data_IF_870193990698
#
_entry.id   IF_870193990698
#
_cell.length_a   1.000
_cell.length_b   1.000
_cell.length_c   1.000
_cell.angle_alpha   90.00
_cell.angle_beta   90.00
_cell.angle_gamma   90.00
#
_symmetry.space_group_name_H-M   'P 1'
#
loop_
_entity.id
_entity.type
_entity.pdbx_description
1 polymer ?
#
# COMPACT_ATOMS: atom_id res chain seq x y z
N UNK A 1 16.47 7.99 8.48
CA UNK A 1 17.05 7.11 7.43
C UNK A 1 18.30 6.71 7.47
N UNK A 2 18.56 5.57 7.76
CA UNK A 2 20.30 4.78 7.11
C UNK A 2 20.07 4.01 6.61
N UNK A 3 21.14 3.33 5.91
CA UNK A 3 22.07 1.71 5.62
C UNK A 3 21.28 0.83 6.54
N UNK A 4 21.36 0.63 7.91
CA UNK A 4 21.30 0.08 9.25
C UNK A 4 20.00 -0.55 9.20
N UNK A 5 19.20 0.72 8.91
CA UNK A 5 17.40 0.59 9.13
C UNK A 5 16.79 0.13 7.58
N UNK A 6 17.64 0.35 6.37
CA UNK A 6 17.05 -0.25 5.65
C UNK A 6 17.32 -1.62 5.29
N UNK A 7 18.82 -2.25 6.06
CA UNK A 7 19.12 -3.96 6.29
C UNK A 7 17.67 -3.99 6.80
N UNK A 8 18.06 -3.62 8.01
CA UNK A 8 16.81 -4.38 9.11
C UNK A 8 15.21 -4.79 8.50
N UNK A 9 14.84 -3.23 7.55
CA UNK A 9 13.24 -3.82 7.05
C UNK A 9 13.38 -4.34 5.78
N UNK A 10 14.73 -4.90 4.89
CA UNK A 10 14.73 -5.62 3.86
C UNK A 10 14.78 -7.14 4.58
N UNK A 11 15.29 -7.42 5.84
CA UNK A 11 15.24 -8.64 6.58
C UNK A 11 14.13 -9.39 7.25
N UNK A 12 13.07 -8.11 7.72
CA UNK A 12 11.64 -8.22 7.75
C UNK A 12 10.81 -8.24 7.07
N UNK A 13 11.41 -7.76 5.73
CA UNK A 13 10.50 -7.86 4.73
C UNK A 13 10.31 -9.80 4.38
N UNK A 14 11.74 -9.87 4.00
CA UNK A 14 12.29 -11.10 3.90
C UNK A 14 11.85 -12.09 4.96
N UNK A 15 11.17 -11.81 5.80
CA UNK A 15 11.40 -13.14 7.04
C UNK A 15 9.51 -13.50 7.03
N UNK A 16 8.94 -12.47 6.29
CA UNK A 16 7.28 -12.80 6.49
C UNK A 16 6.63 -12.64 4.90
N UNK A 17 5.68 -13.26 4.72
CA UNK A 17 4.71 -13.43 3.55
C UNK A 17 4.30 -12.30 3.55
N UNK A 18 3.63 -11.51 4.85
CA UNK A 18 2.80 -10.35 5.10
C UNK A 18 3.60 -8.73 4.57
N UNK A 19 3.23 -7.92 4.36
CA UNK A 19 3.69 -6.49 4.19
C UNK A 19 4.14 -5.98 5.64
N UNK A 20 5.58 -5.91 5.77
CA UNK A 20 5.90 -5.01 7.17
C UNK A 20 5.47 -3.62 7.09
N UNK A 21 4.79 -3.44 8.50
CA UNK A 21 4.04 -1.96 8.83
C UNK A 21 5.24 -0.83 8.82
N UNK A 22 5.32 -0.06 7.70
CA UNK A 22 6.27 1.20 7.38
C UNK A 22 5.61 2.60 8.05
N UNK A 23 6.24 3.28 7.99
CA UNK A 23 6.21 4.67 8.14
C UNK A 23 6.16 5.40 7.15
N UNK A 24 4.80 6.30 7.22
CA UNK A 24 3.95 7.08 5.43
C UNK A 24 5.25 8.07 5.31
N UNK A 25 6.26 8.51 6.06
CA UNK A 25 7.02 9.17 5.82
C UNK A 25 8.72 8.16 4.97
N UNK A 26 8.54 6.69 5.31
CA UNK A 26 9.54 6.07 4.81
C UNK A 26 10.26 6.36 3.59
N UNK A 27 9.39 6.54 2.23
CA UNK A 27 9.79 6.74 1.10
C UNK A 27 10.34 8.11 0.76
N UNK A 28 9.59 9.73 1.77
CA UNK A 28 10.16 10.58 2.11
C UNK A 28 11.90 10.77 2.65
N UNK A 29 11.65 10.01 4.04
CA UNK A 29 13.06 9.05 4.74
C UNK A 29 14.28 9.05 3.63
N UNK A 30 13.74 8.48 2.79
CA UNK A 30 15.13 7.64 2.00
C UNK A 30 15.64 8.88 0.97
N UNK A 31 14.58 9.66 0.21
CA UNK A 31 15.03 10.82 -0.70
C UNK A 31 15.76 11.69 0.35
N UNK A 32 15.51 12.07 1.18
CA UNK A 32 16.58 12.51 2.33
C UNK A 32 17.44 12.16 2.47
N UNK A 33 17.75 10.69 2.63
CA UNK A 33 18.94 9.99 2.87
C UNK A 33 20.12 10.41 1.48
N UNK A 34 19.43 9.82 0.03
CA UNK A 34 19.97 10.06 -0.68
C UNK A 34 20.81 11.37 -1.09
N UNK A 35 19.50 12.48 -1.08
CA UNK A 35 20.22 14.04 -1.03
C UNK A 35 21.27 14.28 -0.52
N UNK A 36 21.47 13.56 0.95
CA UNK A 36 22.52 13.65 1.76
C UNK A 36 23.72 13.22 1.22
N UNK A 37 23.75 12.01 1.33
CA UNK A 37 24.79 11.53 0.89
C UNK A 37 25.41 11.86 -0.42
N UNK A 38 24.85 12.41 -0.99
CA UNK A 38 25.41 13.11 -2.55
C UNK A 38 25.71 14.82 -2.40
N UNK A 39 25.27 15.29 -1.28
CA UNK A 39 25.67 16.50 -0.91
C UNK A 39 27.25 16.20 -0.50
N UNK A 40 27.47 15.25 0.66
CA UNK A 40 28.58 14.79 1.56
C UNK A 40 29.15 14.49 0.61
N UNK A 41 29.58 13.67 -0.66
CA UNK A 41 30.14 13.23 -1.54
C UNK A 41 31.14 14.35 -2.40
N UNK A 42 29.98 15.31 -2.54
CA UNK A 42 30.71 16.24 -3.40
C UNK A 42 31.06 17.44 -2.84
N UNK A 43 30.84 17.80 -1.44
CA UNK A 43 31.81 18.78 -0.36
C UNK A 43 32.76 17.92 -0.48
N UNK A 44 33.27 16.34 -0.03
CA UNK A 44 34.61 15.74 0.08
C UNK A 44 35.28 15.78 -0.70
N UNK A 45 34.80 15.49 -2.09
CA UNK A 45 35.74 15.92 -3.14
C UNK A 45 36.32 17.12 -3.50
N UNK A 46 35.18 18.18 -3.26
CA UNK A 46 35.73 19.76 -3.05
C UNK A 46 37.14 19.91 -2.15
N UNK A 47 37.14 19.47 -1.26
CA UNK A 47 37.76 19.30 -0.03
C UNK A 47 39.01 18.26 -0.22
N UNK A 48 39.12 17.41 -1.53
CA UNK A 48 40.06 16.94 -2.08
C UNK A 48 40.43 15.35 -1.01
N UNK A 49 39.03 14.97 -0.40
CA UNK A 49 38.96 14.19 0.66
C UNK A 49 38.71 13.04 -0.28
N UNK A 50 39.31 12.23 -0.92
CA UNK A 50 39.36 11.02 -1.30
C UNK A 50 38.95 9.88 -1.06
N UNK A 51 39.23 9.14 0.38
CA UNK A 51 38.90 8.49 1.02
C UNK A 51 36.88 8.65 1.30
N UNK A 52 36.66 9.77 2.05
CA UNK A 52 35.68 10.26 2.39
C UNK A 52 34.73 10.07 1.48
N UNK A 53 34.79 10.93 0.40
CA UNK A 53 34.01 10.76 -0.98
C UNK A 53 33.59 9.34 -1.12
N UNK A 54 34.49 8.82 -1.37
CA UNK A 54 34.34 7.13 -1.54
C UNK A 54 33.73 6.15 -0.71
N UNK A 55 33.60 6.49 0.46
CA UNK A 55 32.52 6.22 1.62
C UNK A 55 31.44 6.91 1.04
N UNK A 56 30.95 8.00 1.31
CA UNK A 56 29.64 8.04 0.83
C UNK A 56 29.07 8.30 -0.49
N UNK A 57 29.85 7.59 -2.08
CA UNK A 57 29.44 6.89 -2.72
C UNK A 57 29.66 5.74 -2.61
N UNK A 58 30.08 4.40 -1.89
CA UNK A 58 29.80 3.39 -1.49
C UNK A 58 28.51 3.15 -0.88
N UNK A 59 28.43 4.16 0.49
CA UNK A 59 27.16 4.23 1.05
C UNK A 59 25.92 4.40 0.10
N UNK A 60 26.05 5.10 -0.40
CA UNK A 60 25.04 5.63 -1.83
C UNK A 60 24.29 4.40 -2.52
N UNK A 61 25.76 3.61 -2.69
CA UNK A 61 25.35 2.20 -4.10
C UNK A 61 24.48 1.37 -2.70
N UNK A 62 24.77 0.93 -1.56
CA UNK A 62 24.08 0.12 -0.92
C UNK A 62 22.80 0.92 -0.63
N UNK A 63 22.26 1.78 -0.22
CA UNK A 63 21.14 2.29 -0.14
C UNK A 63 20.03 2.22 -1.13
N UNK A 64 21.07 2.43 -2.56
CA UNK A 64 20.20 2.14 -3.80
C UNK A 64 19.86 0.76 -3.88
N UNK A 65 20.45 -0.34 -3.71
CA UNK A 65 20.53 -1.34 -3.60
C UNK A 65 19.65 -2.17 -3.01
N UNK A 66 19.86 -1.79 -1.60
CA UNK A 66 19.04 -2.00 -0.80
C UNK A 66 17.52 -2.02 -0.76
N UNK A 67 16.65 -0.16 -1.06
CA UNK A 67 16.28 0.18 -1.25
C UNK A 67 15.33 -0.63 -2.64
N UNK A 68 16.04 -0.90 -3.98
CA UNK A 68 15.76 -1.91 -4.45
C UNK A 68 14.54 -3.08 -4.44
N UNK A 69 15.29 -3.49 -3.96
CA UNK A 69 15.47 -5.06 -3.09
C UNK A 69 14.09 -4.98 -2.15
N UNK A 70 14.08 -4.06 -1.45
CA UNK A 70 12.51 -3.48 -1.19
C UNK A 70 11.51 -3.14 -1.47
N UNK A 71 11.78 -2.30 -2.17
CA UNK A 71 10.63 -2.37 -2.68
C UNK A 71 10.07 -3.28 -4.26
N UNK A 72 10.79 -4.47 -4.78
CA UNK A 72 10.79 -5.49 -5.19
C UNK A 72 10.07 -6.72 -4.48
N UNK A 73 10.63 -6.79 -3.61
CA UNK A 73 9.72 -7.53 -2.54
C UNK A 73 8.40 -6.67 -2.08
N UNK A 74 8.57 -5.61 -1.69
CA UNK A 74 7.00 -5.01 -1.06
C UNK A 74 5.60 -5.32 -2.57
N UNK A 75 6.27 -4.58 -3.70
CA UNK A 75 5.54 -4.54 -4.47
C UNK A 75 5.19 -6.34 -5.23
N UNK A 76 5.60 -7.57 -5.06
CA UNK A 76 4.86 -8.60 -5.49
C UNK A 76 3.98 -8.99 -4.04
N UNK A 77 4.25 -8.86 -3.08
CA UNK A 77 3.11 -8.97 -2.29
C UNK A 77 1.91 -7.73 -2.10
N UNK A 78 2.12 -6.79 -2.79
CA UNK A 78 1.07 -5.70 -2.91
C UNK A 78 0.52 -6.53 -4.12
N UNK A 79 1.10 -6.87 -5.08
CA UNK A 79 -0.22 -7.48 -6.13
C UNK A 79 -0.73 -9.05 -5.40
N UNK A 80 -0.02 -9.92 -4.89
CA UNK A 80 -0.82 -10.55 -4.24
C UNK A 80 -1.65 -10.15 -3.04
N UNK A 81 -1.62 -9.32 -2.65
CA UNK A 81 -2.86 -8.56 -1.80
C UNK A 81 -3.92 -8.23 -2.68
N UNK A 82 -3.52 -6.99 -3.78
CA UNK A 82 -4.98 -7.17 -4.62
C UNK A 82 -5.33 -8.41 -5.08
N UNK A 83 -5.13 -8.91 -5.60
CA UNK A 83 -5.71 -10.04 -6.07
C UNK A 83 -6.23 -11.19 -4.87
N UNK A 84 -5.81 -10.82 -3.31
CA UNK A 84 -6.70 -11.59 -2.63
C UNK A 84 -7.56 -10.63 -1.80
N UNK A 85 -7.92 -9.13 -1.99
CA UNK A 85 -8.74 -8.15 -1.83
C UNK A 85 -8.55 -7.70 -0.02
N UNK A 86 -7.09 -8.13 0.18
CA UNK A 86 -7.07 -7.57 1.56
C UNK A 86 -6.46 -6.31 2.00
N UNK A 87 -7.50 -5.31 2.85
CA UNK A 87 -6.18 -4.07 2.47
C UNK A 87 -4.89 -4.51 3.89
N UNK A 88 -3.89 -4.40 3.95
CA UNK A 88 -2.69 -4.67 4.49
C UNK A 88 -2.25 -3.06 5.16
N UNK A 89 -1.58 -2.64 5.85
CA UNK A 89 -0.80 -0.81 6.07
C UNK A 89 -0.11 -0.65 4.83
N UNK A 90 -0.14 -0.42 4.04
CA UNK A 90 0.15 0.21 2.79
C UNK A 90 0.21 1.80 3.43
N UNK A 91 1.46 2.21 2.97
CA UNK A 91 1.85 3.65 2.62
C UNK A 91 1.38 4.23 1.53
N UNK A 92 1.45 5.17 1.55
CA UNK A 92 0.50 6.34 0.75
C UNK A 92 0.37 6.51 -0.84
N UNK A 93 1.86 6.40 -1.13
CA UNK A 93 2.29 5.98 -2.02
C UNK A 93 2.29 4.60 -2.68
N UNK A 94 2.10 3.47 -2.22
CA UNK A 94 1.49 2.11 -1.91
C UNK A 94 0.07 2.15 -2.51
N UNK A 95 -0.75 2.99 -1.82
CA UNK A 95 -2.03 2.61 -2.13
C UNK A 95 -2.76 3.35 -3.18
N UNK A 96 -1.59 3.99 -3.89
CA UNK A 96 -1.79 4.73 -5.12
C UNK A 96 -1.47 3.58 -6.37
N UNK A 97 -0.18 2.82 -5.97
CA UNK A 97 -0.12 1.82 -6.85
C UNK A 97 -0.79 0.36 -6.84
N UNK A 98 -1.17 0.04 -5.64
CA UNK A 98 -2.74 -0.82 -5.00
C UNK A 98 -4.00 -0.43 -5.80
N UNK A 99 -4.32 1.31 -5.86
CA UNK A 99 -5.55 1.27 -6.53
C UNK A 99 -5.36 1.28 -7.86
N UNK A 100 -4.31 1.52 -8.63
CA UNK A 100 -4.25 1.55 -9.95
C UNK A 100 -4.57 -0.54 -10.25
N UNK A 101 -3.58 -1.52 -9.66
CA UNK A 101 -3.83 -2.70 -9.73
C UNK A 101 -5.01 -2.95 -9.26
N UNK A 102 -5.71 -2.85 -8.65
CA UNK A 102 -7.16 -2.88 -8.36
C UNK A 102 -8.29 -2.70 -9.52
N UNK A 103 -7.73 -1.69 -10.00
CA UNK A 103 -9.02 -0.52 -11.53
C UNK A 103 -8.28 -1.56 -12.60
N UNK A 104 -7.43 -2.14 -12.53
CA UNK A 104 -7.00 -3.09 -13.51
C UNK A 104 -7.60 -4.46 -13.55
N UNK A 105 -7.20 -5.06 -12.28
CA UNK A 105 -7.99 -6.44 -11.99
C UNK A 105 -9.36 -6.17 -12.44
N UNK A 106 -10.21 -5.33 -12.20
CA UNK A 106 -11.56 -4.89 -12.33
C UNK A 106 -11.81 -4.31 -13.92
N UNK A 107 -10.77 -4.15 -14.60
CA UNK A 107 -11.44 -3.76 -16.16
C UNK A 107 -11.86 -2.58 -15.76
N UNK A 108 -11.31 -2.01 -14.85
CA UNK A 108 -11.79 -0.46 -14.54
C UNK A 108 -11.22 0.70 -15.42
N UNK A 109 -11.14 2.32 -16.00
CA UNK A 109 -10.41 2.74 -16.13
C UNK A 109 -9.26 3.32 -15.11
N UNK A 110 -7.72 3.01 -15.99
CA UNK A 110 -6.91 3.05 -15.01
C UNK A 110 -6.75 5.08 -14.51
N UNK A 111 -6.76 5.15 -12.72
CA UNK A 111 -6.97 6.71 -12.41
C UNK A 111 -5.31 6.47 -12.67
N UNK A 112 -4.53 7.45 -14.06
CA UNK A 112 -3.49 8.13 -14.52
C UNK A 112 -3.00 9.81 -13.96
N UNK A 113 -4.36 9.89 -13.46
CA UNK A 113 -3.86 11.40 -13.00
C UNK A 113 -3.26 11.57 -11.54
N UNK A 114 -2.38 12.56 -11.74
CA UNK A 114 -1.64 12.71 -10.26
C UNK A 114 -2.73 13.13 -9.44
N UNK A 115 -3.53 13.58 -9.51
CA UNK A 115 -4.65 14.26 -8.25
C UNK A 115 -5.36 12.96 -7.48
N UNK A 116 -4.88 11.85 -7.29
CA UNK A 116 -5.30 10.95 -6.06
C UNK A 116 -4.71 11.47 -4.77
N UNK A 117 -5.51 13.03 -4.34
CA UNK A 117 -5.04 13.14 -2.95
C UNK A 117 -6.08 12.53 -2.18
N UNK A 118 -5.25 11.41 -1.75
CA UNK A 118 -5.95 10.77 -0.07
C UNK A 118 -6.18 11.87 1.14
N UNK A 119 -6.69 12.50 0.63
CA UNK A 119 -6.97 13.70 1.95
C UNK A 119 -7.01 12.76 3.35
N UNK A 120 -6.79 12.32 4.04
CA UNK A 120 -7.08 12.15 5.56
C UNK A 120 -7.78 13.56 6.26
N UNK A 121 -9.05 13.64 6.37
CA UNK A 121 -9.35 14.69 7.48
C UNK A 121 -10.73 13.86 7.87
N UNK A 122 -10.99 13.74 9.55
CA UNK A 122 -12.29 13.78 10.45
C UNK A 122 -12.94 14.81 9.78
N UNK A 123 -14.10 14.32 9.71
CA UNK A 123 -15.00 15.57 10.33
C UNK A 123 -15.73 15.89 9.96
N UNK A 124 -17.34 16.03 9.84
CA UNK A 124 -17.92 17.56 9.41
C UNK A 124 -18.84 17.55 8.23
N UNK A 125 -19.66 16.99 8.01
CA UNK A 125 -21.71 16.98 7.82
C UNK A 125 -21.46 18.07 6.90
N UNK A 126 -21.94 18.12 5.51
CA UNK A 126 -23.44 18.77 5.06
C UNK A 126 -23.19 18.37 3.87
N UNK A 127 -24.88 17.52 3.78
CA UNK A 127 -24.98 17.09 2.06
C UNK A 127 -25.46 18.36 0.87
N UNK A 128 -24.88 17.41 -0.34
CA UNK A 128 -25.22 18.11 -1.48
C UNK A 128 -25.69 16.59 -2.64
N UNK A 129 -26.63 16.80 -2.89
CA UNK A 129 -27.32 15.61 -3.71
C UNK A 129 -26.34 15.53 -5.28
N UNK A 130 -25.87 14.88 -5.40
CA UNK A 130 -25.25 14.72 -7.30
C UNK A 130 -24.97 13.34 -7.51
N UNK A 131 -25.11 12.48 -8.70
CA UNK A 131 -26.34 11.93 -9.16
C UNK A 131 -25.90 10.53 -9.50
N UNK A 132 -26.66 9.86 -9.72
CA UNK A 132 -26.85 8.34 -9.71
C UNK A 132 -25.83 8.14 -11.08
N UNK A 133 -25.16 7.70 -10.97
CA UNK A 133 -24.05 7.19 -11.95
C UNK A 133 -23.00 6.03 -11.71
N UNK A 134 -23.49 4.74 -12.09
CA UNK A 134 -22.98 3.12 -12.26
C UNK A 134 -22.83 2.81 -10.24
N UNK A 135 -23.60 2.12 -10.05
CA UNK A 135 -22.88 1.42 -9.01
C UNK A 135 -21.92 0.70 -9.14
N UNK A 136 -20.85 0.80 -7.86
CA UNK A 136 -19.86 0.23 -7.41
C UNK A 136 -20.14 -1.06 -7.25
N UNK A 137 -19.42 -2.10 -8.06
CA UNK A 137 -19.16 -3.38 -8.36
C UNK A 137 -18.45 -4.27 -6.82
N UNK A 138 -17.98 -3.41 -6.25
CA UNK A 138 -17.11 -3.66 -5.31
C UNK A 138 -18.05 -2.91 -3.90
N UNK A 139 -17.54 -3.10 -2.66
CA UNK A 139 -18.38 -2.27 -1.81
C UNK A 139 -17.65 -2.95 -0.46
N UNK A 140 -17.87 -1.69 0.78
CA UNK A 140 -16.58 -1.91 1.90
C UNK A 140 -17.25 -2.55 3.21
N UNK A 141 -17.10 -3.94 3.71
CA UNK A 141 -17.83 -4.40 4.95
C UNK A 141 -17.06 -4.57 6.36
N UNK A 142 -17.41 -4.36 6.97
CA UNK A 142 -17.17 -4.54 8.48
C UNK A 142 -17.38 -5.82 8.47
N UNK A 143 -16.48 -6.71 8.89
CA UNK A 143 -16.91 -8.49 9.37
C UNK A 143 -16.83 -8.83 10.60
N UNK A 144 -17.82 -9.14 11.00
CA UNK A 144 -18.53 -9.63 12.58
C UNK A 144 -17.88 -10.87 13.12
N UNK A 145 -17.52 -11.75 12.33
CA UNK A 145 -17.60 -13.26 12.17
C UNK A 145 -16.13 -13.42 12.07
N UNK A 146 -15.10 -14.69 12.01
CA UNK A 146 -14.48 -15.29 11.72
C UNK A 146 -15.05 -15.92 10.41
N UNK A 147 -14.61 -15.36 9.04
CA UNK A 147 -14.99 -16.42 7.85
C UNK A 147 -13.84 -16.90 7.44
N UNK A 148 -14.25 -18.26 6.58
CA UNK A 148 -13.27 -19.15 6.03
C UNK A 148 -12.83 -18.57 4.73
N UNK A 149 -12.44 -19.26 3.88
CA UNK A 149 -12.63 -19.04 2.40
C UNK A 149 -13.85 -19.18 1.64
N UNK A 150 -13.77 -18.00 0.64
CA UNK A 150 -15.28 -18.61 0.37
C UNK A 150 -15.17 -17.81 -1.22
N UNK A 151 -16.07 -18.50 -1.65
CA UNK A 151 -15.70 -18.67 -3.64
C UNK A 151 -16.84 -17.83 -4.12
N UNK A 152 -16.91 -17.06 -5.10
CA UNK A 152 -17.50 -16.59 -5.91
C UNK A 152 -18.05 -16.97 -7.00
N UNK A 153 -19.44 -16.59 -7.84
CA UNK A 153 -19.78 -16.90 -8.73
C UNK A 153 -19.11 -17.74 -10.23
N UNK A 154 -17.59 -16.81 -9.91
CA UNK A 154 -16.06 -17.26 -10.85
C UNK A 154 -15.56 -17.75 -10.27
N UNK A 155 -15.98 -18.48 -9.52
CA UNK A 155 -14.92 -19.79 -8.25
C UNK A 155 -13.83 -19.03 -8.72
N UNK A 156 -13.55 -17.48 -8.24
CA UNK A 156 -12.83 -17.03 -7.33
C UNK A 156 -12.36 -16.83 -5.73
N UNK A 157 -11.31 -17.02 -4.72
CA UNK A 157 -11.63 -17.16 -3.43
C UNK A 157 -11.14 -15.48 -2.87
N UNK A 158 -11.61 -15.69 -1.70
CA UNK A 158 -11.88 -14.36 -0.85
C UNK A 158 -11.78 -15.12 0.65
N UNK A 159 -10.88 -13.95 1.38
CA UNK A 159 -10.34 -14.54 3.00
C UNK A 159 -9.45 -15.42 2.65
N UNK A 160 -9.01 -16.13 3.94
CA UNK A 160 -10.04 -16.01 5.17
C UNK A 160 -10.18 -14.56 5.64
N UNK A 161 -11.28 -14.23 6.15
CA UNK A 161 -11.46 -13.06 7.07
C UNK A 161 -11.83 -13.03 8.71
N UNK A 162 -11.59 -12.20 9.56
CA UNK A 162 -11.50 -12.50 10.86
C UNK A 162 -11.96 -11.33 11.29
N UNK A 163 -13.22 -11.48 12.58
CA UNK A 163 -13.72 -10.41 13.42
C UNK A 163 -12.93 -8.91 13.30
N UNK A 164 -13.91 -7.92 12.84
CA UNK A 164 -13.63 -7.03 13.00
C UNK A 164 -12.43 -6.51 11.88
N UNK A 165 -12.33 -6.88 10.86
CA UNK A 165 -11.67 -7.00 9.26
C UNK A 165 -12.25 -5.58 8.56
N UNK A 166 -11.69 -4.70 7.88
CA UNK A 166 -12.69 -3.54 6.87
C UNK A 166 -12.00 -4.32 5.74
N UNK A 167 -13.18 -4.71 4.79
CA UNK A 167 -12.42 -5.46 3.53
C UNK A 167 -13.55 -5.01 2.43
N UNK A 168 -12.88 -4.78 1.57
CA UNK A 168 -13.72 -4.62 0.48
C UNK A 168 -14.21 -5.61 -0.58
N UNK A 169 -15.39 -5.85 -0.84
CA UNK A 169 -15.73 -7.25 -1.02
C UNK A 169 -16.80 -7.09 -2.47
N UNK A 170 -16.85 -8.39 -3.24
CA UNK A 170 -17.97 -7.79 -4.64
C UNK A 170 -19.28 -7.79 -4.03
N UNK A 171 -19.80 -6.68 -4.79
CA UNK A 171 -21.73 -7.01 -3.85
C UNK A 171 -22.08 -8.30 -3.81
N UNK A 172 -21.80 -9.02 -4.93
CA UNK A 172 -22.55 -10.49 -5.01
C UNK A 172 -22.15 -11.47 -3.49
N UNK A 173 -20.86 -11.12 -3.20
CA UNK A 173 -20.42 -11.87 -1.94
C UNK A 173 -21.15 -10.74 -0.78
N UNK A 174 -20.71 -9.66 -0.87
CA UNK A 174 -20.60 -8.93 0.42
C UNK A 174 -22.24 -8.69 1.06
N UNK A 175 -23.30 -8.37 -0.06
CA UNK A 175 -24.73 -9.14 0.57
C UNK A 175 -25.45 -10.17 0.60
N UNK A 176 -24.53 -11.02 0.64
CA UNK A 176 -24.79 -12.49 0.85
C UNK A 176 -24.29 -12.63 2.47
N UNK A 177 -22.80 -11.96 2.77
CA UNK A 177 -22.35 -12.04 4.13
C UNK A 177 -23.28 -10.99 5.25
N UNK A 178 -23.40 -9.68 4.66
CA UNK A 178 -24.45 -8.77 5.78
C UNK A 178 -26.20 -9.55 5.42
N UNK A 179 -26.61 -10.46 4.80
CA UNK A 179 -28.02 -10.83 4.69
C UNK A 179 -27.93 -12.29 5.79
N UNK A 180 -26.69 -12.67 5.90
CA UNK A 180 -26.10 -13.90 7.17
C UNK A 180 -25.67 -13.13 8.77
N UNK A 181 -26.09 -11.65 8.40
CA UNK A 181 -25.06 -11.07 9.76
C UNK A 181 -23.57 -11.55 9.71
N UNK A 182 -23.13 -11.70 9.19
CA UNK A 182 -21.40 -11.97 8.92
C UNK A 182 -21.10 -10.88 9.13
N UNK A 183 -21.11 -9.40 8.13
CA UNK A 183 -20.56 -8.80 7.74
C UNK A 183 -21.61 -7.58 7.38
N UNK A 184 -20.95 -5.95 8.10
CA UNK A 184 -21.96 -5.15 8.13
C UNK A 184 -21.39 -4.11 6.69
N UNK A 185 -22.14 -3.56 5.47
CA UNK A 185 -21.93 -2.59 4.66
C UNK A 185 -21.79 -1.45 5.43
N UNK A 186 -20.55 -1.30 4.86
CA UNK A 186 -20.08 0.35 5.07
C UNK A 186 -19.89 1.32 3.72
N UNK A 187 -21.01 2.53 3.95
CA UNK A 187 -20.89 3.78 2.91
C UNK A 187 -19.51 4.12 3.11
N UNK A 188 -18.17 3.82 2.30
CA UNK A 188 -17.50 4.70 2.09
C UNK A 188 -18.03 5.22 0.89
N UNK A 189 -18.37 7.04 1.55
CA UNK A 189 -19.00 7.74 0.63
C UNK A 189 -17.56 8.63 0.51
N UNK A 190 -17.28 9.44 -0.35
CA UNK A 190 -15.94 10.29 -0.90
C UNK A 190 -16.63 11.07 -0.74
#
# INVERSE_FOLDING_TARGET
MDIVKLRELLERELSSNDLSPLDEEFYREFDSLVRALKLRAESSKERGETVEERLYLAELNIAEHLMKEIIKIRLHKIVDLAFEGRPQSLVSEEKKIFAILMAFINREPLPLSEDVEFKETLEEKSGIEVPVGKRAIWEAYLIKVDIPRVLDEKLREYGPFKAGDLVTLPKSIGKILVERDAAKLIDINP
#
